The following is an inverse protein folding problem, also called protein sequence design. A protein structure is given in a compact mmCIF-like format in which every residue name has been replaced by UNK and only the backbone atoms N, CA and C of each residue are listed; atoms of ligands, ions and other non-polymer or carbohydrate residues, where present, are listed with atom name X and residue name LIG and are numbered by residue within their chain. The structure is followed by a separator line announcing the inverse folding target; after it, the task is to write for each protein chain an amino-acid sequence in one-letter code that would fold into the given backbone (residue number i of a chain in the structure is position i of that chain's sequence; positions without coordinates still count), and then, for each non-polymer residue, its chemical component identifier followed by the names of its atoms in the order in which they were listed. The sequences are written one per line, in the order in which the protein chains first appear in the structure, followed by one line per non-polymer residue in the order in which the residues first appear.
data_IF_201931472108
#
_entry.id   IF_201931472108
#
_cell.length_a   1.000
_cell.length_b   1.000
_cell.length_c   1.000
_cell.angle_alpha   90.00
_cell.angle_beta   90.00
_cell.angle_gamma   90.00
#
_symmetry.space_group_name_H-M   'P 1'
#
loop_
_entity.id
_entity.type
_entity.pdbx_description
1 polymer ?
#
# COMPACT_ATOMS: atom_id res chain seq x y z
N UNK A 1 -9.20 0.46 -13.78
CA UNK A 1 -8.13 0.88 -13.22
C UNK A 1 -6.26 0.65 -13.42
N UNK A 2 -5.70 1.86 -13.50
CA UNK A 2 -4.92 1.27 -14.39
C UNK A 2 -3.90 0.51 -14.15
N UNK A 3 -3.32 -0.87 -14.98
CA UNK A 3 -2.96 -1.86 -14.01
C UNK A 3 -0.93 -1.66 -14.20
N UNK A 4 -0.47 -0.68 -14.72
CA UNK A 4 0.88 -0.48 -14.56
C UNK A 4 1.58 0.15 -13.29
N UNK A 5 2.20 -0.04 -12.17
CA UNK A 5 2.84 1.07 -11.77
C UNK A 5 4.27 1.13 -12.03
N UNK A 6 4.54 2.40 -11.84
CA UNK A 6 5.62 3.25 -11.95
C UNK A 6 6.28 4.45 -11.64
N UNK A 7 7.07 4.27 -11.19
CA UNK A 7 7.48 5.68 -10.72
C UNK A 7 8.46 6.89 -11.93
N UNK A 8 7.59 7.57 -12.30
CA UNK A 8 8.34 9.16 -13.16
C UNK A 8 8.35 10.26 -12.28
N UNK A 9 9.03 10.83 -12.81
CA UNK A 9 9.12 12.49 -12.71
C UNK A 9 7.88 13.18 -13.14
N UNK A 10 6.96 13.58 -12.06
CA UNK A 10 5.59 14.18 -12.78
C UNK A 10 5.67 15.70 -12.67
N UNK A 11 5.57 16.88 -14.24
CA UNK A 11 5.43 17.97 -14.11
C UNK A 11 3.92 18.70 -13.65
N UNK A 12 4.31 19.94 -14.16
CA UNK A 12 2.70 20.49 -14.54
C UNK A 12 2.28 20.43 -15.63
N UNK A 13 2.57 19.91 -16.36
CA UNK A 13 2.24 19.41 -17.49
C UNK A 13 1.60 18.44 -17.64
N UNK A 14 1.70 17.54 -16.74
CA UNK A 14 1.16 16.17 -16.62
C UNK A 14 -0.03 15.70 -15.91
N UNK A 15 -0.54 17.02 -14.94
CA UNK A 15 -1.51 17.07 -13.85
C UNK A 15 -3.10 17.39 -14.91
N UNK A 16 -2.93 17.96 -15.27
CA UNK A 16 -4.54 18.26 -16.53
C UNK A 16 -4.45 19.90 -15.36
N UNK A 17 -5.45 20.66 -16.43
CA UNK A 17 -5.83 21.97 -15.96
C UNK A 17 -5.68 22.57 -14.94
N UNK A 18 -6.99 21.97 -14.28
CA UNK A 18 -7.44 21.70 -13.18
C UNK A 18 -6.19 22.50 -12.02
N UNK A 19 -5.56 21.16 -11.86
CA UNK A 19 -4.56 21.23 -10.53
C UNK A 19 -2.77 21.63 -11.50
N UNK A 20 -2.89 21.87 -12.57
CA UNK A 20 -1.54 23.07 -12.98
C UNK A 20 -2.05 24.49 -12.28
N UNK A 21 -3.60 25.39 -12.91
CA UNK A 21 -3.73 26.15 -12.33
C UNK A 21 -3.66 26.53 -11.33
N UNK A 22 -3.71 25.79 -10.43
CA UNK A 22 -3.62 25.60 -8.75
C UNK A 22 -2.10 25.94 -7.81
N UNK A 23 -1.19 24.73 -8.77
CA UNK A 23 0.25 24.58 -8.82
C UNK A 23 0.43 25.95 -9.42
N UNK A 24 0.51 26.88 -10.24
CA UNK A 24 0.99 27.53 -10.28
C UNK A 24 0.52 29.03 -9.38
N UNK A 25 -0.50 29.35 -9.11
CA UNK A 25 -1.56 30.35 -8.62
C UNK A 25 -0.34 30.55 -7.06
N UNK A 26 0.08 28.86 -6.63
CA UNK A 26 0.94 28.79 -5.42
C UNK A 26 2.28 28.44 -5.62
N UNK A 27 2.97 28.30 -6.49
CA UNK A 27 3.95 28.44 -6.88
C UNK A 27 4.52 26.90 -6.51
N UNK A 28 3.70 26.19 -6.44
CA UNK A 28 4.07 24.32 -6.60
C UNK A 28 4.59 23.59 -7.95
N UNK A 29 5.05 22.72 -7.91
CA UNK A 29 5.86 21.71 -8.62
C UNK A 29 6.59 22.41 -10.00
N UNK A 30 7.39 23.85 -9.16
CA UNK A 30 8.34 24.37 -10.20
C UNK A 30 9.43 23.41 -10.71
N UNK A 31 9.69 22.26 -10.28
CA UNK A 31 10.31 21.14 -10.97
C UNK A 31 9.47 19.67 -10.44
N UNK A 32 9.79 18.85 -11.81
CA UNK A 32 9.50 17.76 -11.77
C UNK A 32 9.59 16.95 -10.09
N UNK A 33 8.42 16.19 -9.70
CA UNK A 33 8.88 15.71 -8.86
C UNK A 33 8.49 14.28 -8.86
N UNK A 34 9.30 13.35 -8.60
CA UNK A 34 9.25 11.73 -8.53
C UNK A 34 7.98 11.44 -7.84
N UNK A 35 6.87 10.43 -8.29
CA UNK A 35 5.95 9.66 -7.40
C UNK A 35 5.50 8.50 -8.51
N UNK A 36 4.81 8.35 -7.56
CA UNK A 36 4.07 5.85 -8.60
C UNK A 36 3.17 6.68 -8.33
N UNK A 37 2.77 6.19 -9.87
CA UNK A 37 1.51 6.51 -10.68
C UNK A 37 1.22 4.99 -10.73
N UNK A 38 0.12 5.31 -11.52
CA UNK A 38 -0.52 3.66 -11.75
C UNK A 38 -0.99 4.65 -14.15
N UNK A 39 -0.69 3.95 -14.46
CA UNK A 39 -0.90 3.80 -16.04
C UNK A 39 -0.85 2.89 -16.66
N UNK A 40 -1.61 3.10 -18.02
CA UNK A 40 -1.36 1.75 -19.02
C UNK A 40 -0.58 1.79 -19.87
N UNK A 41 0.50 2.10 -19.82
CA UNK A 41 2.07 2.36 -20.23
C UNK A 41 3.24 2.02 -19.73
N UNK A 42 3.81 1.03 -19.81
CA UNK A 42 4.76 0.69 -19.06
C UNK A 42 6.34 0.68 -20.12
N UNK A 43 7.51 1.38 -19.83
CA UNK A 43 8.91 0.98 -20.31
C UNK A 43 9.95 0.42 -19.33
N UNK A 44 10.98 -0.27 -20.10
CA UNK A 44 11.58 -0.91 -19.56
C UNK A 44 11.23 -1.80 -17.75
N UNK A 45 10.44 -2.37 -18.01
CA UNK A 45 9.28 -3.06 -16.85
C UNK A 45 9.77 -4.47 -16.58
N UNK A 46 10.39 -5.05 -15.67
CA UNK A 46 10.76 -6.04 -15.52
C UNK A 46 9.11 -6.73 -14.87
N UNK A 47 9.00 -7.75 -15.40
CA UNK A 47 7.93 -8.26 -14.88
C UNK A 47 8.43 -10.25 -15.01
N UNK A 48 7.10 -10.61 -13.73
CA UNK A 48 6.84 -12.02 -13.39
C UNK A 48 5.87 -12.28 -14.83
N UNK A 49 6.42 -13.50 -14.80
CA UNK A 49 5.71 -14.51 -15.73
C UNK A 49 3.92 -14.00 -15.39
N UNK A 50 3.82 -14.85 -14.44
CA UNK A 50 2.32 -14.82 -14.56
C UNK A 50 1.31 -13.57 -14.37
N UNK A 51 2.38 -11.98 -13.89
CA UNK A 51 1.94 -10.87 -14.14
C UNK A 51 1.61 -10.49 -15.40
N UNK A 52 2.64 -10.26 -16.27
CA UNK A 52 3.07 -10.61 -17.96
C UNK A 52 1.51 -11.24 -18.57
N UNK A 53 1.78 -12.51 -18.41
CA UNK A 53 0.93 -13.47 -18.29
C UNK A 53 -0.77 -12.60 -18.15
N UNK A 54 -1.09 -12.47 -17.42
CA UNK A 54 -2.79 -11.54 -16.84
C UNK A 54 -2.98 -10.25 -17.53
N UNK A 55 -1.62 -9.71 -17.74
CA UNK A 55 -1.68 -8.41 -18.61
C UNK A 55 -2.06 -8.63 -19.92
N UNK A 56 -1.53 -9.75 -20.70
CA UNK A 56 -1.88 -9.94 -21.45
C UNK A 56 -3.23 -10.67 -22.52
N UNK A 57 -3.63 -11.02 -20.94
CA UNK A 57 -4.96 -11.99 -21.01
C UNK A 57 -6.51 -11.36 -21.10
N UNK A 58 -5.90 -9.18 -20.36
CA UNK A 58 -6.54 -8.36 -20.16
C UNK A 58 -6.23 -7.39 -21.37
N UNK A 59 -5.93 -7.32 -22.45
CA UNK A 59 -5.31 -6.78 -23.54
C UNK A 59 -4.58 -5.72 -23.54
N UNK A 60 -3.42 -5.85 -22.29
CA UNK A 60 -2.26 -5.04 -22.62
C UNK A 60 -0.87 -5.54 -23.65
N UNK A 61 0.03 -4.62 -24.58
CA UNK A 61 0.38 -5.59 -25.54
C UNK A 61 1.47 -5.48 -25.18
N UNK A 62 2.79 -6.44 -25.51
CA UNK A 62 4.13 -6.19 -25.51
C UNK A 62 4.73 -6.00 -27.00
N UNK A 63 5.62 -4.38 -26.93
CA UNK A 63 6.02 -3.82 -28.15
C UNK A 63 7.11 -4.55 -28.68
N UNK A 64 7.52 -4.77 -27.36
CA UNK A 64 9.20 -5.54 -27.15
C UNK A 64 9.91 -5.79 -25.89
N UNK A 65 10.52 -7.32 -26.12
CA UNK A 65 11.17 -8.15 -25.24
C UNK A 65 12.83 -7.63 -25.06
N UNK A 66 13.43 -7.40 -24.26
CA UNK A 66 15.20 -7.07 -24.25
C UNK A 66 15.49 -8.17 -23.28
N UNK A 67 14.79 -9.15 -22.05
CA UNK A 67 15.88 -10.08 -21.65
C UNK A 67 14.58 -10.71 -21.36
N UNK A 68 14.94 -12.23 -20.78
CA UNK A 68 14.32 -13.19 -20.74
C UNK A 68 14.93 -13.79 -19.40
N UNK A 69 14.89 -14.34 -17.93
CA UNK A 69 15.53 -14.73 -17.29
C UNK A 69 14.44 -16.05 -16.49
N UNK A 70 15.17 -17.00 -17.32
CA UNK A 70 14.80 -18.61 -16.79
C UNK A 70 14.70 -19.07 -15.24
N UNK A 71 13.75 -19.36 -14.63
CA UNK A 71 13.66 -20.14 -13.40
C UNK A 71 12.97 -20.93 -12.98
N UNK A 72 13.48 -22.03 -12.05
CA UNK A 72 12.60 -23.01 -11.96
C UNK A 72 11.83 -22.74 -10.38
N UNK A 73 10.43 -22.72 -10.74
CA UNK A 73 9.34 -22.54 -9.56
C UNK A 73 9.91 -23.29 -8.61
N UNK A 74 9.74 -22.67 -6.97
CA UNK A 74 9.94 -24.01 -6.07
C UNK A 74 9.34 -22.85 -4.52
N UNK A 75 8.57 -23.59 -3.94
CA UNK A 75 7.69 -23.13 -2.65
C UNK A 75 8.82 -23.43 -1.53
N UNK A 76 10.21 -22.37 -1.58
CA UNK A 76 10.90 -22.77 -0.78
C UNK A 76 10.85 -21.97 0.81
N UNK A 77 9.68 -21.11 0.81
CA UNK A 77 9.37 -20.37 2.11
C UNK A 77 8.19 -20.60 2.89
N UNK A 78 7.42 -21.86 2.03
CA UNK A 78 6.41 -22.67 2.55
C UNK A 78 6.07 -22.40 4.06
N UNK A 79 7.23 -23.03 4.18
CA UNK A 79 7.22 -23.42 5.87
C UNK A 79 6.74 -22.73 6.83
N UNK A 80 8.16 -21.40 6.46
CA UNK A 80 8.28 -19.97 7.24
C UNK A 80 6.50 -19.39 7.39
N UNK A 81 5.71 -19.57 5.87
CA UNK A 81 4.89 -18.76 6.12
C UNK A 81 3.63 -19.29 6.60
N UNK A 82 3.50 -21.00 6.86
CA UNK A 82 2.93 -21.53 7.64
C UNK A 82 2.91 -21.23 8.91
N UNK A 83 4.34 -21.44 9.48
CA UNK A 83 4.28 -20.82 10.69
C UNK A 83 3.73 -19.25 11.03
N UNK A 84 3.97 -18.66 10.22
CA UNK A 84 3.47 -16.96 10.46
C UNK A 84 2.08 -17.00 10.52
N UNK A 85 0.71 -17.73 9.55
CA UNK A 85 -0.20 -18.00 9.50
C UNK A 85 -1.02 -18.92 11.29
N UNK A 86 -0.24 -19.82 11.06
CA UNK A 86 -0.51 -20.48 12.31
C UNK A 86 -0.73 -19.83 13.90
N UNK A 87 0.87 -19.10 13.89
CA UNK A 87 0.90 -18.13 14.90
C UNK A 87 0.06 -17.20 15.60
N UNK A 88 -0.54 -17.09 14.52
CA UNK A 88 -1.60 -15.65 14.04
C UNK A 88 -3.09 -16.19 13.66
N UNK A 89 -3.52 -17.28 13.76
CA UNK A 89 -4.43 -18.16 13.97
C UNK A 89 -4.91 -18.68 15.44
N UNK A 90 -3.46 -19.12 16.56
CA UNK A 90 -3.65 -19.55 17.57
C UNK A 90 -4.26 -18.27 18.23
N UNK A 91 -3.37 -16.87 17.63
CA UNK A 91 -3.63 -16.08 18.51
C UNK A 91 -4.61 -14.97 18.39
N UNK A 92 -5.88 -15.09 17.46
CA UNK A 92 -6.82 -15.17 17.55
C UNK A 92 -7.76 -15.73 18.21
N UNK A 93 -7.36 -17.13 18.79
CA UNK A 93 -7.96 -18.10 19.89
C UNK A 93 -8.03 -17.77 21.39
N UNK A 94 -6.58 -17.14 21.79
CA UNK A 94 -6.18 -16.66 22.97
C UNK A 94 -5.31 -15.17 22.96
N UNK A 95 -6.58 -14.48 23.76
CA UNK A 95 -5.82 -13.07 23.67
C UNK A 95 -4.22 -12.89 24.35
N UNK A 96 -4.27 -13.77 25.40
CA UNK A 96 -2.74 -13.66 26.30
C UNK A 96 -1.72 -14.13 25.44
N UNK A 97 -1.92 -14.59 24.07
CA UNK A 97 -0.68 -14.73 23.01
C UNK A 97 -0.70 -13.13 21.86
N UNK A 98 -1.52 -12.28 22.53
CA UNK A 98 -1.07 -10.83 21.28
C UNK A 98 0.26 -10.62 21.40
N UNK A 99 1.10 -10.75 22.46
CA UNK A 99 2.91 -10.20 21.61
C UNK A 99 3.12 -11.33 20.92
N UNK A 100 3.00 -12.49 20.57
CA UNK A 100 3.66 -13.54 19.63
C UNK A 100 2.73 -13.19 18.67
N UNK A 101 1.32 -12.73 18.00
CA UNK A 101 0.63 -12.77 17.04
C UNK A 101 1.21 -11.74 16.38
N UNK A 102 1.63 -10.36 17.11
CA UNK A 102 2.47 -8.98 16.69
C UNK A 102 3.34 -9.53 16.34
N UNK A 103 4.62 -10.23 17.02
CA UNK A 103 5.95 -10.92 17.01
C UNK A 103 5.75 -11.20 15.43
N UNK A 104 4.87 -12.40 15.20
CA UNK A 104 5.21 -13.22 14.15
C UNK A 104 4.63 -12.42 12.58
N UNK A 105 3.42 -11.25 13.07
CA UNK A 105 3.13 -10.12 12.04
C UNK A 105 4.46 -9.62 11.34
N UNK A 106 5.27 -9.32 12.40
CA UNK A 106 6.56 -8.13 12.37
C UNK A 106 7.66 -8.86 11.63
N UNK A 107 7.70 -10.35 11.83
CA UNK A 107 8.81 -11.28 11.33
C UNK A 107 8.13 -11.47 9.92
N UNK A 108 6.97 -11.93 9.76
CA UNK A 108 6.30 -11.87 8.36
C UNK A 108 6.96 -10.86 7.55
N UNK A 109 6.58 -9.76 8.20
CA UNK A 109 6.52 -8.03 6.74
C UNK A 109 8.25 -7.99 6.84
N UNK A 110 9.27 -7.91 7.84
CA UNK A 110 10.37 -7.80 8.20
C UNK A 110 11.22 -8.70 7.22
N UNK A 111 11.04 -9.91 7.28
CA UNK A 111 11.73 -11.09 6.18
C UNK A 111 11.32 -10.58 5.00
N UNK A 112 10.57 -10.11 4.34
CA UNK A 112 10.56 -9.76 3.12
C UNK A 112 10.92 -8.25 2.66
N UNK A 113 10.93 -7.10 3.79
CA UNK A 113 11.52 -6.06 3.45
C UNK A 113 13.15 -6.14 3.68
N UNK A 114 13.57 -7.42 4.11
CA UNK A 114 15.14 -7.92 4.85
C UNK A 114 15.42 -8.23 3.16
N UNK A 115 14.67 -9.00 2.24
CA UNK A 115 14.97 -9.24 1.11
C UNK A 115 15.58 -8.47 0.10
N UNK A 116 14.70 -7.30 0.27
CA UNK A 116 14.30 -6.37 -0.55
C UNK A 116 15.70 -5.52 -0.26
N UNK A 117 16.43 -5.65 0.84
CA UNK A 117 17.63 -4.33 1.18
C UNK A 117 18.37 -4.26 0.33
N UNK A 118 18.50 -2.80 -0.41
CA UNK A 118 19.27 -2.46 -0.89
C UNK A 118 21.01 -2.36 0.06
N UNK A 119 21.63 -3.33 0.08
CA UNK A 119 23.25 -3.51 0.26
C UNK A 119 23.90 -2.19 0.29
N UNK A 120 24.02 -1.72 -1.02
CA UNK A 120 24.85 -0.57 -1.23
C UNK A 120 24.31 0.51 -0.36
N UNK A 121 23.55 0.92 -0.04
CA UNK A 121 23.17 1.94 1.11
C UNK A 121 23.84 1.41 2.40
N UNK A 122 24.44 0.91 2.43
CA UNK A 122 25.41 0.15 4.05
C UNK A 122 26.54 1.03 3.95
N UNK A 123 26.89 1.65 5.12
CA UNK A 123 27.59 2.21 5.53
C UNK A 123 28.77 1.45 6.46
N UNK A 124 30.11 1.89 6.20
CA UNK A 124 31.28 1.60 7.18
C UNK A 124 31.06 3.13 8.13
N UNK A 125 30.96 2.63 9.53
CA UNK A 125 31.29 4.09 10.59
C UNK A 125 32.63 3.84 11.27
N UNK A 126 33.32 4.98 10.93
CA UNK A 126 34.43 4.98 12.17
C UNK A 126 34.01 6.13 12.97
N UNK A 127 34.89 5.97 14.02
CA UNK A 127 34.35 7.19 15.10
C UNK A 127 36.53 7.53 15.30
N UNK A 128 36.52 8.94 14.57
CA UNK A 128 37.99 9.16 14.80
C UNK A 128 37.98 10.47 15.44
N UNK A 129 39.37 11.42 15.69
CA UNK A 129 39.58 12.53 16.44
C UNK A 129 41.00 12.92 15.01
N UNK A 130 40.97 14.17 14.78
CA UNK A 130 42.39 15.15 14.66
C UNK A 130 42.61 14.86 13.18
N UNK A 131 43.50 14.81 12.97
CA UNK A 131 44.09 14.71 11.52
C UNK A 131 43.70 13.14 10.77
N UNK A 132 43.73 12.16 11.66
CA UNK A 132 42.72 11.08 10.99
C UNK A 132 41.49 10.69 10.02
N UNK A 133 40.54 12.06 10.99
CA UNK A 133 39.20 12.23 10.24
C UNK A 133 40.04 12.97 8.45
N UNK A 134 40.81 13.95 8.49
CA UNK A 134 40.78 13.85 7.19
C UNK A 134 41.43 13.01 5.98
N UNK A 135 41.86 11.60 6.88
CA UNK A 135 42.19 10.65 5.84
C UNK A 135 41.30 10.02 5.44
N UNK A 136 40.23 9.93 6.05
CA UNK A 136 38.90 9.33 5.91
C UNK A 136 37.40 9.50 4.77
N UNK A 137 37.69 11.36 4.95
CA UNK A 137 36.99 12.33 4.32
C UNK A 137 37.62 12.56 3.22
N UNK A 138 38.78 12.39 2.92
CA UNK A 138 39.50 12.45 1.70
C UNK A 138 39.70 10.78 0.59
N UNK A 139 38.37 10.09 1.47
CA UNK A 139 38.49 8.61 0.95
C UNK A 139 37.62 8.61 -0.36
N UNK A 140 37.71 8.39 -1.47
CA UNK A 140 36.55 8.22 -2.64
C UNK A 140 35.18 7.73 -1.88
N UNK A 141 34.99 6.42 -1.21
CA UNK A 141 34.17 5.86 -0.43
C UNK A 141 33.40 7.19 0.64
N UNK A 142 33.97 8.29 0.71
CA UNK A 142 33.36 9.18 1.95
C UNK A 142 31.82 9.44 1.56
N UNK A 143 31.30 9.81 2.42
CA UNK A 143 29.28 9.83 2.28
C UNK A 143 29.24 11.21 3.39
N UNK A 144 29.35 10.97 4.79
CA UNK A 144 29.15 11.87 5.59
C UNK A 144 30.15 12.29 6.52
N UNK A 145 30.59 13.34 7.29
CA UNK A 145 30.94 13.69 8.37
C UNK A 145 30.01 13.85 9.25
N UNK A 146 30.16 13.59 10.61
CA UNK A 146 29.51 14.33 11.58
C UNK A 146 30.10 14.44 12.96
N UNK A 147 30.64 15.82 13.56
CA UNK A 147 31.08 16.35 14.88
C UNK A 147 30.40 15.59 15.69
N UNK A 148 30.41 14.87 16.16
CA UNK A 148 29.95 14.12 18.09
C UNK A 148 30.27 14.75 19.35
N UNK A 149 31.27 15.91 19.58
CA UNK A 149 31.35 16.21 20.60
C UNK A 149 32.63 17.60 20.33
N UNK A 150 32.60 18.43 21.43
CA UNK A 150 33.45 19.47 21.67
C UNK A 150 34.94 19.00 21.35
N UNK A 151 35.42 17.65 21.97
CA UNK A 151 36.80 16.77 21.60
C UNK A 151 37.34 16.56 20.40
N UNK A 152 36.62 16.97 19.04
CA UNK A 152 36.91 16.72 18.10
C UNK A 152 37.24 15.56 17.31
N UNK A 153 35.73 14.67 17.97
CA UNK A 153 35.53 13.80 18.35
C UNK A 153 34.36 13.64 16.81
N UNK A 154 35.06 12.45 15.69
CA UNK A 154 33.93 12.66 14.18
C UNK A 154 33.47 11.08 14.00
N UNK A 155 31.93 10.99 13.95
CA UNK A 155 31.52 10.19 13.02
C UNK A 155 31.72 10.23 11.63
N UNK A 156 32.78 9.24 11.02
CA UNK A 156 32.98 9.25 9.37
C UNK A 156 32.11 7.98 8.80
N UNK A 157 31.08 8.36 7.90
CA UNK A 157 30.32 7.08 7.05
C UNK A 157 30.91 7.24 6.18
N UNK A 158 31.52 6.11 5.42
CA UNK A 158 31.70 5.64 4.53
C UNK A 158 31.03 4.94 3.36
N UNK A 159 30.87 4.51 1.93
CA UNK A 159 30.37 2.90 1.43
C UNK A 159 31.15 2.33 1.78
N UNK A 160 30.44 0.65 1.58
CA UNK A 160 31.18 -0.13 1.89
C UNK A 160 32.07 -0.51 0.37
N UNK A 161 33.41 -0.34 0.37
CA UNK A 161 34.47 -0.97 -0.61
C UNK A 161 34.16 -2.33 -1.14
N UNK A 162 33.21 -3.12 -0.94
CA UNK A 162 32.78 -4.21 -1.89
C UNK A 162 31.02 -4.54 -1.23
N UNK A 163 30.76 -4.86 -1.51
CA UNK A 163 29.04 -5.14 -1.73
C UNK A 163 29.19 -6.69 -1.67
N UNK A 164 28.84 -7.11 -1.18
CA UNK A 164 28.43 -8.91 -1.53
C UNK A 164 26.71 -9.30 -1.77
N UNK A 165 26.09 -9.24 -2.71
CA UNK A 165 24.68 -9.62 -2.76
C UNK A 165 24.38 -11.13 -2.77
N UNK A 166 23.74 -10.88 -0.97
CA UNK A 166 23.83 -12.52 -0.30
C UNK A 166 22.54 -12.64 0.14
N UNK A 167 21.62 -11.77 -0.71
CA UNK A 167 20.09 -11.57 -0.11
C UNK A 167 18.86 -12.13 -1.12
N UNK A 168 18.15 -12.94 -1.03
CA UNK A 168 17.10 -13.31 -2.07
C UNK A 168 16.08 -12.59 -2.35
N UNK A 169 16.67 -11.92 -3.43
CA UNK A 169 16.32 -10.30 -4.24
C UNK A 169 15.13 -10.62 -4.85
N UNK A 170 15.37 -11.90 -5.59
CA UNK A 170 14.06 -12.06 -6.50
C UNK A 170 12.80 -12.84 -5.69
N UNK A 171 13.36 -13.28 -4.80
CA UNK A 171 11.49 -13.87 -3.35
C UNK A 171 11.02 -12.65 -3.73
N UNK A 172 11.52 -11.40 -2.72
CA UNK A 172 11.06 -10.01 -2.66
C UNK A 172 10.49 -9.58 -4.04
N UNK A 173 11.11 -9.51 -5.11
CA UNK A 173 10.49 -9.48 -6.33
C UNK A 173 9.59 -10.13 -6.83
N UNK A 174 9.08 -11.36 -6.27
CA UNK A 174 8.17 -12.27 -6.90
C UNK A 174 7.34 -12.12 -6.21
N UNK A 175 7.21 -11.84 -4.43
CA UNK A 175 6.50 -11.47 -3.59
C UNK A 175 5.62 -10.05 -4.04
N UNK A 176 6.05 -8.83 -4.63
CA UNK A 176 5.42 -7.72 -5.11
C UNK A 176 4.99 -8.15 -6.14
N UNK A 177 5.16 -8.73 -7.21
CA UNK A 177 4.42 -9.39 -8.10
C UNK A 177 3.03 -9.64 -8.14
N UNK A 178 2.84 -10.68 -7.28
CA UNK A 178 1.97 -11.60 -7.08
C UNK A 178 1.21 -10.74 -5.95
N UNK A 179 1.66 -9.70 -5.38
CA UNK A 179 0.94 -8.93 -4.49
C UNK A 179 0.07 -8.07 -5.66
N UNK A 180 0.62 -7.18 -6.55
CA UNK A 180 -0.10 -7.00 -7.41
C UNK A 180 -1.24 -7.11 -8.33
N UNK A 181 -0.99 -8.47 -8.73
CA UNK A 181 -1.32 -9.31 -9.78
C UNK A 181 -2.54 -9.74 -8.33
N UNK A 182 -2.78 -9.96 -7.17
CA UNK A 182 -3.50 -10.24 -6.44
C UNK A 182 -4.99 -9.08 -6.36
N UNK A 183 -4.30 -8.01 -6.50
CA UNK A 183 -5.01 -6.34 -6.80
C UNK A 183 -5.45 -6.92 -7.40
N UNK A 184 -5.32 -6.59 -9.05
CA UNK A 184 -5.63 -6.51 -10.50
C UNK A 184 -6.88 -7.37 -10.40
N UNK A 185 -6.66 -8.86 -10.04
CA UNK A 185 -7.50 -9.95 -9.85
C UNK A 185 -8.57 -9.67 -9.19
N UNK A 186 -8.71 -9.03 -7.83
CA UNK A 186 -9.54 -8.71 -7.13
C UNK A 186 -10.50 -7.56 -7.99
N UNK A 187 -9.69 -6.57 -8.60
CA UNK A 187 -10.59 -5.72 -9.42
C UNK A 187 -11.15 -6.09 -10.59
N UNK A 188 -10.65 -6.70 -11.30
CA UNK A 188 -11.12 -7.03 -12.54
C UNK A 188 -11.48 -8.50 -12.47
N UNK A 189 -11.24 -9.43 -12.04
CA UNK A 189 -11.35 -10.57 -12.49
C UNK A 189 -12.63 -11.28 -11.21
N UNK A 190 -12.93 -10.31 -10.15
CA UNK A 190 -13.99 -10.01 -9.35
C UNK A 190 -14.91 -9.15 -9.43
N UNK A 191 -14.66 -7.39 -8.89
CA UNK A 191 -15.52 -6.82 -8.92
C UNK A 191 -16.01 -6.45 -10.05
N UNK A 192 -15.55 -6.19 -11.16
CA UNK A 192 -15.85 -5.68 -12.42
C UNK A 192 -16.70 -7.12 -13.28
N UNK A 193 -16.31 -8.34 -12.65
CA UNK A 193 -17.13 -9.30 -13.34
C UNK A 193 -18.55 -9.06 -12.33
N UNK A 194 -18.50 -9.28 -11.12
CA UNK A 194 -20.10 -9.27 -10.15
C UNK A 194 -20.56 -8.23 -10.43
N UNK A 195 -19.86 -6.87 -10.25
CA UNK A 195 -20.59 -5.73 -10.21
C UNK A 195 -20.88 -4.54 -11.55
N UNK A 196 -21.72 -4.01 -11.65
CA UNK A 196 -21.77 -3.14 -12.71
C UNK A 196 -21.02 -2.19 -12.07
N UNK A 197 -20.34 -1.62 -13.62
CA UNK A 197 -19.71 0.39 -13.37
C UNK A 197 -20.26 1.16 -12.70
N UNK A 198 -21.90 0.85 -12.85
CA UNK A 198 -22.75 1.92 -12.37
C UNK A 198 -22.90 2.00 -10.94
N UNK A 199 -22.88 0.52 -10.54
CA UNK A 199 -22.77 0.23 -8.94
C UNK A 199 -21.98 0.34 -8.18
N UNK A 200 -20.58 0.51 -8.64
CA UNK A 200 -19.26 1.00 -7.81
C UNK A 200 -18.68 1.97 -8.23
N UNK A 201 -17.65 2.44 -7.54
CA UNK A 201 -16.55 3.55 -7.65
C UNK A 201 -14.97 3.59 -6.65
N UNK A 202 -14.18 3.02 -7.29
CA UNK A 202 -12.59 3.03 -6.64
C UNK A 202 -12.85 4.45 -6.24
N UNK A 203 -12.48 4.43 -4.51
CA UNK A 203 -11.69 5.76 -4.09
C UNK A 203 -10.70 5.48 -3.44
N UNK A 204 -10.03 4.82 -3.08
CA UNK A 204 -8.62 4.69 -2.74
C UNK A 204 -8.11 3.28 -2.72
N UNK A 205 -6.75 2.72 -2.99
CA UNK A 205 -5.93 2.00 -2.93
C UNK A 205 -4.60 2.60 -1.83
N UNK A 206 -4.59 1.52 -0.98
CA UNK A 206 -2.79 1.46 -0.39
C UNK A 206 -2.15 -0.05 -0.22
N UNK A 207 -1.37 -0.26 -1.07
CA UNK A 207 -0.88 -1.27 -0.63
C UNK A 207 -1.81 -2.93 -1.15
N UNK A 208 -2.11 -3.14 0.30
CA UNK A 208 -2.71 -4.43 0.73
C UNK A 208 -4.49 -3.97 0.72
N UNK A 209 -5.09 -2.51 0.69
CA UNK A 209 -6.20 -1.98 0.37
C UNK A 209 -6.99 -1.79 -0.77
N UNK A 210 -8.30 -1.65 -0.16
CA UNK A 210 -9.01 -1.83 -1.55
C UNK A 210 -10.61 -0.83 -0.91
N UNK A 211 -10.89 0.65 -1.02
CA UNK A 211 -11.63 1.12 -0.81
C UNK A 211 -12.69 1.72 -2.06
N UNK A 212 -14.23 1.52 -2.21
CA UNK A 212 -14.83 1.16 -3.38
C UNK A 212 -16.20 2.13 -2.62
N UNK A 213 -16.72 2.87 -2.94
CA UNK A 213 -17.90 3.46 -2.39
C UNK A 213 -19.16 2.39 -3.60
N UNK A 214 -20.41 2.09 -3.20
CA UNK A 214 -21.01 1.11 -3.50
C UNK A 214 -22.79 1.85 -3.76
N UNK A 215 -23.79 2.00 -4.66
CA UNK A 215 -24.91 2.73 -4.93
C UNK A 215 -25.63 1.39 -4.08
N UNK A 216 -25.31 0.74 -3.32
CA UNK A 216 -26.70 -0.15 -2.11
C UNK A 216 -25.38 -0.03 -0.87
N UNK A 217 -26.28 -0.78 0.22
CA UNK A 217 -25.89 -0.85 1.35
C UNK A 217 -24.55 -2.27 1.79
N UNK A 218 -24.88 -2.96 0.62
CA UNK A 218 -23.75 -4.12 0.50
C UNK A 218 -23.07 -4.76 -0.73
N UNK A 219 -22.06 -5.03 -0.63
CA UNK A 219 -21.69 -5.64 -1.90
C UNK A 219 -22.63 -6.73 -2.58
N UNK A 220 -23.54 -8.09 -1.79
CA UNK A 220 -23.98 -8.52 -2.44
C UNK A 220 -25.89 -7.92 -3.00
N UNK A 221 -26.17 -7.28 -2.28
CA UNK A 221 -27.39 -6.47 -3.16
C UNK A 221 -26.88 -5.77 -4.63
N UNK A 222 -25.31 -5.48 -4.63
CA UNK A 222 -24.55 -4.50 -6.05
C UNK A 222 -24.55 -5.95 -7.31
N UNK A 223 -24.61 -6.68 -6.60
CA UNK A 223 -23.94 -8.05 -7.56
C UNK A 223 -25.20 -8.24 -8.40
N UNK A 224 -24.60 -8.08 -10.09
CA UNK A 224 -25.57 -8.93 -11.52
C UNK A 224 -26.32 -9.96 -10.92
N UNK A 225 -27.78 -9.70 -10.94
CA UNK A 225 -28.61 -10.59 -10.37
C UNK A 225 -28.29 -12.33 -11.09
N UNK A 226 -28.23 -12.28 -12.36
CA UNK A 226 -27.91 -13.43 -13.17
C UNK A 226 -26.48 -14.44 -12.92
N UNK A 227 -25.41 -13.62 -12.20
CA UNK A 227 -24.67 -14.04 -11.57
C UNK A 227 -24.43 -14.50 -10.06
N UNK A 228 -25.46 -13.90 -9.48
CA UNK A 228 -25.61 -14.06 -7.76
C UNK A 228 -25.00 -15.20 -7.57
N UNK A 229 -25.45 -16.73 -7.76
CA UNK A 229 -25.16 -17.91 -7.39
C UNK A 229 -23.82 -18.41 -7.99
N UNK A 230 -23.23 -17.59 -8.71
CA UNK A 230 -21.56 -17.89 -9.31
C UNK A 230 -20.98 -17.32 -8.09
N UNK A 231 -21.61 -15.97 -7.66
CA UNK A 231 -20.49 -15.11 -6.66
C UNK A 231 -20.63 -15.93 -5.58
N UNK A 232 -21.65 -16.37 -4.98
CA UNK A 232 -22.05 -17.54 -3.52
C UNK A 232 -20.73 -18.20 -3.66
N UNK A 233 -20.80 -19.10 -5.11
CA UNK A 233 -19.99 -20.20 -5.40
C UNK A 233 -17.96 -19.95 -5.20
N UNK A 234 -17.90 -18.89 -5.84
CA UNK A 234 -16.48 -17.85 -5.91
C UNK A 234 -15.90 -17.51 -4.67
N UNK A 235 -17.16 -16.88 -3.33
CA UNK A 235 -16.96 -16.01 -2.65
C UNK A 235 -15.52 -16.88 -1.71
N UNK A 236 -15.52 -17.62 -1.24
CA UNK A 236 -14.36 -18.51 -0.56
C UNK A 236 -12.87 -18.45 -1.37
N UNK A 237 -13.16 -18.23 -2.58
CA UNK A 237 -11.46 -18.24 -3.08
C UNK A 237 -11.15 -16.70 -2.74
N UNK A 238 -12.01 -15.75 -2.69
CA UNK A 238 -12.33 -13.73 -2.35
C UNK A 238 -12.07 -13.45 -0.98
N UNK A 239 -12.85 -14.02 -0.28
CA UNK A 239 -12.99 -13.48 1.58
C UNK A 239 -12.91 -14.86 2.46
N UNK A 240 -12.98 -14.80 3.34
CA UNK A 240 -13.22 -15.89 4.57
C UNK A 240 -14.16 -16.85 3.98
N UNK A 241 -14.07 -17.89 3.62
CA UNK A 241 -15.33 -18.56 3.44
C UNK A 241 -16.40 -18.54 4.68
N UNK A 242 -17.83 -18.28 3.89
CA UNK A 242 -19.06 -18.55 5.06
C UNK A 242 -19.17 -20.10 5.61
N UNK A 243 -19.36 -20.70 4.67
CA UNK A 243 -19.80 -22.44 4.77
C UNK A 243 -18.30 -23.38 4.80
N UNK A 244 -18.21 -24.31 5.23
CA UNK A 244 -17.44 -25.18 4.88
C UNK A 244 -17.72 -26.01 3.78
N UNK A 245 -17.15 -26.55 3.26
CA UNK A 245 -17.16 -27.63 2.01
C UNK A 245 -18.62 -28.38 1.98
N UNK A 246 -18.55 -29.22 3.00
CA UNK A 246 -19.53 -29.86 3.05
C UNK A 246 -21.18 -29.40 3.08
N UNK A 247 -21.10 -27.93 3.41
CA UNK A 247 -22.28 -27.54 3.96
C UNK A 247 -22.26 -26.04 2.22
N UNK A 248 -21.31 -26.22 1.35
CA UNK A 248 -20.90 -24.91 0.36
C UNK A 248 -22.43 -25.10 -0.12
N UNK A 249 -22.59 -25.79 -0.69
CA UNK A 249 -23.85 -26.11 -1.72
C UNK A 249 -25.48 -25.42 -0.88
N UNK A 250 -25.28 -25.69 0.01
CA UNK A 250 -26.80 -25.59 0.88
C UNK A 250 -26.58 -23.63 1.06
N UNK A 251 -25.46 -23.45 1.52
CA UNK A 251 -24.94 -22.04 1.35
C UNK A 251 -25.75 -21.47 0.28
N UNK A 252 -25.13 -21.37 -0.84
CA UNK A 252 -25.43 -21.25 -2.08
C UNK A 252 -26.45 -21.09 -2.56
N UNK A 253 -27.26 -21.81 -2.48
CA UNK A 253 -28.68 -22.18 -2.57
C UNK A 253 -29.40 -21.54 -2.14
N UNK A 254 -29.09 -20.97 -0.35
CA UNK A 254 -30.17 -20.02 0.05
C UNK A 254 -29.81 -18.80 0.40
N UNK A 255 -28.39 -18.62 0.13
CA UNK A 255 -28.53 -16.99 -0.66
C UNK A 255 -28.34 -16.25 -1.38
N UNK A 256 -28.81 -17.63 -2.67
CA UNK A 256 -29.18 -16.89 -3.71
C UNK A 256 -30.27 -16.60 -4.08
N UNK A 257 -31.43 -17.09 -2.70
CA UNK A 257 -32.88 -16.99 -2.54
C UNK A 257 -33.07 -15.47 -1.97
N UNK A 258 -31.92 -15.20 -0.92
CA UNK A 258 -31.90 -14.37 -0.26
C UNK A 258 -32.34 -14.44 1.00
N UNK A 259 -31.90 -16.22 1.48
CA UNK A 259 -32.38 -16.43 2.79
C UNK A 259 -31.52 -16.33 4.16
N UNK A 260 -31.78 -16.28 4.71
CA UNK A 260 -30.25 -16.26 6.15
C UNK A 260 -29.20 -17.47 6.40
N UNK A 261 -28.33 -17.12 6.12
CA UNK A 261 -27.40 -18.14 6.46
C UNK A 261 -27.16 -18.35 7.97
N UNK A 262 -27.30 -19.47 8.24
CA UNK A 262 -26.98 -19.32 9.69
C UNK A 262 -25.68 -20.80 9.72
N UNK A 263 -24.91 -20.23 9.96
CA UNK A 263 -23.55 -21.32 9.88
C UNK A 263 -23.64 -22.24 11.31
N UNK A 264 -23.53 -23.06 10.88
CA UNK A 264 -22.92 -24.42 11.52
C UNK A 264 -21.53 -24.84 12.15
N UNK A 265 -21.33 -24.97 13.54
CA UNK A 265 -20.36 -25.12 13.67
C UNK A 265 -18.71 -24.93 13.20
N UNK A 266 -18.61 -26.27 12.56
CA UNK A 266 -17.58 -26.59 11.52
C UNK A 266 -17.65 -25.10 10.36
N UNK A 267 -18.70 -24.57 9.82
CA UNK A 267 -18.60 -23.21 9.14
C UNK A 267 -18.10 -21.95 9.79
N UNK A 268 -18.32 -22.02 11.11
CA UNK A 268 -17.87 -20.66 11.47
C UNK A 268 -16.30 -20.78 12.17
N UNK A 269 -16.23 -22.76 12.04
CA UNK A 269 -14.57 -23.07 12.54
C UNK A 269 -13.67 -22.62 11.17
N UNK A 270 -13.89 -22.93 9.81
CA UNK A 270 -13.67 -22.92 8.45
C UNK A 270 -13.53 -20.96 7.91
N UNK A 271 -14.53 -20.21 8.44
CA UNK A 271 -14.43 -18.82 8.58
C UNK A 271 -13.76 -18.48 9.29
N UNK A 272 -13.26 -18.95 10.57
CA UNK A 272 -12.32 -18.41 11.37
C UNK A 272 -10.98 -18.48 11.03
N UNK A 273 -10.69 -19.98 10.39
CA UNK A 273 -9.21 -19.98 9.97
C UNK A 273 -8.96 -19.52 8.54
N UNK A 274 -10.00 -18.89 7.77
CA UNK A 274 -9.99 -18.40 6.66
C UNK A 274 -9.72 -16.82 7.03
N UNK A 275 -9.83 -16.15 7.96
CA UNK A 275 -9.39 -14.99 8.30
C UNK A 275 -7.57 -15.13 8.76
N UNK A 276 -7.00 -15.80 8.49
CA UNK A 276 -5.67 -15.84 8.40
C UNK A 276 -4.93 -16.92 7.74
N UNK A 277 -5.91 -16.89 6.34
CA UNK A 277 -5.48 -17.76 4.79
C UNK A 277 -5.11 -16.88 4.19
N UNK A 278 -3.81 -16.80 3.99
CA UNK A 278 -2.92 -15.98 3.13
C UNK A 278 -3.56 -16.35 1.58
N UNK A 279 -3.63 -14.03 1.21
CA UNK A 279 -4.25 -13.77 -0.26
C UNK A 279 -6.02 -13.89 -0.09
N UNK A 280 -6.70 -13.92 1.04
CA UNK A 280 -8.06 -13.72 1.25
C UNK A 280 -8.04 -12.26 1.66
N UNK A 281 -8.84 -11.36 0.76
CA UNK A 281 -9.53 -10.08 1.43
C UNK A 281 -10.22 -10.13 2.61
N UNK A 282 -10.42 -9.24 3.66
CA UNK A 282 -11.19 -9.01 4.77
C UNK A 282 -11.78 -7.90 4.55
N UNK A 283 -13.16 -7.56 5.15
CA UNK A 283 -13.62 -6.14 5.35
C UNK A 283 -13.28 -5.53 6.66
N UNK A 284 -12.32 -4.67 6.44
CA UNK A 284 -11.73 -4.02 7.29
C UNK A 284 -13.08 -2.93 7.90
N UNK A 285 -13.40 -2.02 7.23
CA UNK A 285 -14.34 -0.79 7.03
C UNK A 285 -15.58 -1.64 6.54
N UNK A 286 -16.39 -0.79 6.93
CA UNK A 286 -18.19 -0.33 6.21
C UNK A 286 -18.44 0.82 6.82
N UNK A 287 -19.20 2.31 6.01
CA UNK A 287 -19.07 3.31 6.27
C UNK A 287 -20.10 3.94 5.36
N UNK A 288 -20.78 5.39 5.93
CA UNK A 288 -21.38 5.79 4.58
C UNK A 288 -20.75 6.56 4.31
N UNK A 289 -19.32 6.87 4.25
CA UNK A 289 -18.45 7.22 3.22
C UNK A 289 -17.10 7.72 3.17
N UNK A 290 -16.57 8.30 2.58
CA UNK A 290 -14.74 8.83 2.52
C UNK A 290 -14.54 10.05 1.72
N UNK A 291 -13.65 10.70 2.21
CA UNK A 291 -12.86 11.80 1.70
C UNK A 291 -11.67 11.84 1.99
N UNK A 292 -10.88 11.56 0.28
CA UNK A 292 -9.59 11.18 -0.10
C UNK A 292 -9.18 12.55 -0.70
N UNK A 293 -7.85 12.94 -0.18
CA UNK A 293 -7.23 14.25 -0.48
C UNK A 293 -5.99 13.66 -1.79
N UNK A 294 -5.09 12.79 -1.09
CA UNK A 294 -4.33 12.54 -1.61
C UNK A 294 -4.12 10.67 -1.01
N UNK A 295 -2.70 9.87 -1.92
CA UNK A 295 -2.67 8.85 -1.44
C UNK A 295 -2.10 8.66 0.43
N UNK A 296 -2.79 7.53 1.03
CA UNK A 296 -2.53 7.68 2.41
C UNK A 296 -3.17 9.10 3.35
N UNK A 297 -4.08 9.66 2.95
CA UNK A 297 -4.63 11.31 3.44
C UNK A 297 -5.94 10.65 3.62
N UNK A 298 -6.75 10.16 4.48
CA UNK A 298 -8.28 10.43 3.91
C UNK A 298 -9.24 10.06 5.50
N UNK A 299 -10.13 10.58 5.44
CA UNK A 299 -10.93 9.96 6.32
C UNK A 299 -12.20 9.69 5.53
N UNK A 300 -12.79 8.22 5.87
CA UNK A 300 -13.97 7.40 6.15
C UNK A 300 -14.43 7.56 7.73
N UNK A 301 -16.31 7.75 7.09
CA UNK A 301 -17.07 7.75 8.00
C UNK A 301 -18.11 7.09 8.23
N UNK A 302 -18.74 6.93 9.11
CA UNK A 302 -19.64 5.58 9.66
C UNK A 302 -19.99 5.36 10.81
N UNK A 303 -20.61 4.73 11.19
CA UNK A 303 -20.63 4.08 12.92
C UNK A 303 -19.32 3.90 13.59
N UNK A 304 -18.30 4.10 13.18
CA UNK A 304 -16.57 4.19 13.43
C UNK A 304 -16.15 5.08 12.48
N UNK A 305 -15.18 5.84 13.13
CA UNK A 305 -14.62 6.49 11.61
C UNK A 305 -13.04 5.87 11.53
N UNK A 306 -12.73 6.00 10.32
CA UNK A 306 -11.28 5.74 9.92
C UNK A 306 -10.07 6.52 9.28
N UNK A 307 -9.41 6.99 9.91
CA UNK A 307 -8.74 8.48 9.38
C UNK A 307 -7.03 7.84 9.49
N UNK A 308 -6.64 8.59 8.12
CA UNK A 308 -5.65 8.63 7.75
C UNK A 308 -4.62 9.71 7.51
N UNK A 309 -3.57 10.26 7.59
CA UNK A 309 -3.13 11.73 7.42
C UNK A 309 -1.60 11.67 7.38
N UNK A 310 -1.00 11.22 6.56
CA UNK A 310 0.49 10.93 6.01
C UNK A 310 1.27 12.68 6.55
N UNK A 311 2.19 12.31 8.02
CA UNK A 311 2.95 13.19 8.23
C UNK A 311 2.45 13.97 9.28
N UNK A 312 1.13 13.50 10.00
CA UNK A 312 0.35 14.48 11.08
C UNK A 312 0.30 13.49 12.13
N UNK A 313 0.97 14.16 13.99
CA UNK A 313 0.29 13.34 14.78
C UNK A 313 -0.82 12.86 14.94
N UNK A 314 -1.73 12.06 15.06
CA UNK A 314 -3.24 11.77 15.58
C UNK A 314 -3.68 11.94 16.66
N UNK A 315 -2.71 12.13 17.43
CA UNK A 315 -2.95 12.10 19.16
C UNK A 315 -2.67 13.79 19.25
N UNK A 316 -1.93 14.55 18.51
CA UNK A 316 -2.07 16.26 18.76
C UNK A 316 -2.99 16.91 18.37
N UNK A 317 -2.98 16.23 17.31
CA UNK A 317 -4.07 17.18 16.16
C UNK A 317 -5.28 16.56 16.05
N UNK A 318 -6.56 17.69 16.39
CA UNK A 318 -7.76 17.13 16.12
C UNK A 318 -7.57 17.18 14.63
N UNK A 319 -8.52 15.44 14.02
CA UNK A 319 -8.06 15.14 12.88
C UNK A 319 -9.84 15.04 12.42
N UNK A 320 -10.33 15.73 11.79
CA UNK A 320 -11.92 15.54 11.71
C UNK A 320 -12.30 15.61 9.98
N UNK A 321 -13.47 15.11 9.45
CA UNK A 321 -14.08 15.04 8.50
C UNK A 321 -14.18 16.86 7.53
N UNK A 322 -14.59 17.59 8.82
CA UNK A 322 -14.48 19.06 8.01
C UNK A 322 -13.34 19.25 7.78
N UNK A 323 -11.90 19.04 8.29
CA UNK A 323 -10.74 19.56 7.68
C UNK A 323 -10.57 18.90 6.50
N UNK A 324 -11.06 17.93 6.28
CA UNK A 324 -10.84 17.30 4.54
C UNK A 324 -11.38 17.72 4.04
N UNK A 325 -13.20 18.31 4.75
CA UNK A 325 -14.24 18.53 3.06
C UNK A 325 -13.24 20.52 3.26
N UNK A 326 -12.98 20.92 4.27
CA UNK A 326 -12.45 22.14 4.08
C UNK A 326 -11.65 22.41 3.17
N UNK A 327 -10.37 21.29 3.03
CA UNK A 327 -9.41 21.22 1.85
C UNK A 327 -9.45 21.18 0.73
N UNK A 328 -10.87 20.54 0.58
CA UNK A 328 -11.49 20.57 -0.97
C UNK A 328 -12.25 21.62 -0.89
N UNK A 329 -12.80 21.98 -0.17
CA UNK A 329 -13.72 23.28 -0.97
C UNK A 329 -13.14 24.51 -0.84
N UNK A 330 -12.01 24.94 -0.05
CA UNK A 330 -11.34 26.32 -0.06
C UNK A 330 -10.07 26.11 -0.84
N UNK A 331 -9.93 25.40 -1.49
CA UNK A 331 -8.22 24.41 -2.19
C UNK A 331 -7.07 25.21 -1.26
N UNK A 332 -7.13 24.70 -0.09
CA UNK A 332 -6.29 25.12 0.59
C UNK A 332 -5.75 23.89 1.21
N UNK A 333 -4.14 23.69 1.40
CA UNK A 333 -3.58 22.88 2.50
C UNK A 333 -4.24 22.94 3.84
N UNK A 334 -4.63 22.04 4.82
CA UNK A 334 -4.71 21.95 5.93
C UNK A 334 -3.56 21.42 6.65
N UNK A 335 -3.35 22.04 7.68
CA UNK A 335 -2.47 22.42 8.74
C UNK A 335 -2.39 21.32 9.70
N UNK A 336 -1.39 21.22 10.35
CA UNK A 336 -1.87 20.46 12.31
C UNK A 336 -0.03 21.07 12.48
N UNK A 337 -0.15 20.19 13.82
CA UNK A 337 1.51 20.69 15.15
C UNK A 337 1.74 19.01 14.75
N UNK A 338 2.96 18.95 14.59
CA UNK A 338 3.86 17.94 14.91
C UNK A 338 4.72 18.49 16.21
N UNK A 339 4.73 17.34 17.49
CA UNK A 339 5.92 17.28 18.15
C UNK A 339 6.41 16.64 18.34
N UNK A 340 8.03 16.62 18.61
CA UNK A 340 8.72 15.38 18.78
C UNK A 340 10.36 15.92 19.10
N UNK A 341 11.26 14.78 19.08
CA UNK A 341 12.76 15.23 19.38
C UNK A 341 13.73 15.36 18.01
N UNK A 342 14.43 16.61 18.10
CA UNK A 342 15.61 16.10 17.58
C UNK A 342 16.69 16.77 18.30
N UNK A 343 18.08 15.93 17.76
CA UNK A 343 19.39 16.25 18.02
C UNK A 343 19.88 16.82 17.49
N UNK A 344 20.27 18.27 18.14
CA UNK A 344 21.00 19.09 17.38
C UNK A 344 22.32 19.70 18.44
N UNK A 345 23.53 19.42 17.86
CA UNK A 345 24.61 19.40 18.97
C UNK A 345 24.85 18.61 19.96
N UNK A 346 24.45 17.50 19.74
CA UNK A 346 24.59 16.69 21.29
C UNK A 346 23.50 16.49 22.15
N UNK A 347 22.94 17.33 22.18
CA UNK A 347 21.50 18.29 22.87
C UNK A 347 20.28 17.30 22.56
N UNK A 348 19.36 16.74 23.36
CA UNK A 348 18.18 16.59 22.72
C UNK A 348 17.11 18.05 23.00
N UNK A 349 16.51 18.44 21.71
CA UNK A 349 15.77 19.20 21.87
C UNK A 349 14.33 19.00 21.53
N UNK A 350 12.95 19.51 21.97
CA UNK A 350 12.08 19.31 21.48
C UNK A 350 11.89 20.21 20.42
N UNK A 351 11.08 19.62 19.67
CA UNK A 351 10.47 20.70 18.75
C UNK A 351 9.42 20.84 18.23
N UNK A 352 8.50 21.91 18.25
CA UNK A 352 7.26 22.00 17.25
C UNK A 352 7.33 22.35 15.73
N UNK A 353 6.98 22.12 15.34
CA UNK A 353 6.49 22.15 13.93
C UNK A 353 5.02 22.25 13.15
N UNK A 354 4.64 23.41 13.02
CA UNK A 354 3.18 23.15 11.66
C UNK A 354 3.42 22.90 10.64
N UNK A 355 3.17 22.32 10.00
CA UNK A 355 2.99 21.23 8.94
C UNK A 355 1.47 21.35 8.25
N UNK A 356 1.84 21.54 6.75
CA UNK A 356 1.07 21.55 6.00
C UNK A 356 1.37 20.52 5.30
N UNK A 357 0.18 19.20 5.89
CA UNK A 357 0.01 17.78 5.79
C UNK A 357 -1.06 17.28 4.83
N UNK A 358 -2.13 18.06 4.79
CA UNK A 358 -3.46 17.43 4.29
C UNK A 358 -3.55 18.28 2.55
N UNK A 359 -2.62 17.96 2.19
CA UNK A 359 -2.33 18.42 0.96
C UNK A 359 -3.83 18.72 -0.19
N UNK A 360 -3.92 19.63 -0.76
CA UNK A 360 -4.85 20.12 -1.89
C UNK A 360 -4.34 19.59 -3.28
N UNK A 361 -3.01 19.77 -3.60
CA UNK A 361 -2.15 19.54 -4.62
C UNK A 361 -2.16 17.74 -5.02
N UNK A 362 -3.10 17.32 -5.61
CA UNK A 362 -2.74 15.84 -6.20
C UNK A 362 -1.94 15.64 -7.45
N UNK A 363 -1.30 14.98 -7.74
CA UNK A 363 0.06 15.24 -9.03
C UNK A 363 0.08 13.36 -9.32
N UNK A 364 -1.07 12.55 -8.87
CA UNK A 364 -0.66 11.25 -9.27
C UNK A 364 -1.83 10.81 -10.22
N UNK A 365 -2.29 11.49 -10.79
CA UNK A 365 -3.41 11.58 -11.57
C UNK A 365 -4.45 12.44 -12.06
N UNK A 366 -4.78 12.80 -13.20
CA UNK A 366 -5.50 14.44 -13.89
C UNK A 366 -6.81 14.21 -13.10
N UNK A 367 -6.70 15.37 -12.20
CA UNK A 367 -8.02 15.60 -11.39
C UNK A 367 -8.87 16.79 -12.79
N UNK A 368 -10.46 16.37 -12.53
CA UNK A 368 -11.28 16.48 -13.96
C UNK A 368 -11.48 17.90 -13.24
N UNK A 369 -12.54 18.51 -13.98
CA UNK A 369 -12.80 20.10 -14.29
C UNK A 369 -14.01 20.08 -12.89
N UNK A 370 -14.48 19.02 -12.62
CA UNK A 370 -15.11 18.69 -11.11
C UNK A 370 -14.79 18.73 -10.01
N UNK A 371 -13.24 18.75 -9.74
CA UNK A 371 -12.42 18.98 -9.02
C UNK A 371 -12.27 17.13 -7.98
N UNK A 372 -12.91 16.29 -8.54
CA UNK A 372 -13.36 15.30 -7.80
C UNK A 372 -12.97 13.98 -8.41
N UNK A 373 -13.66 13.96 -9.37
CA UNK A 373 -13.23 12.97 -10.57
C UNK A 373 -11.96 12.75 -11.04
N UNK A 374 -11.24 11.44 -11.12
CA UNK A 374 -9.92 11.52 -11.83
C UNK A 374 -9.66 10.84 -13.08
N UNK A 375 -8.48 11.04 -14.17
CA UNK A 375 -8.29 10.31 -14.90
C UNK A 375 -6.69 9.76 -14.60
N UNK A 376 -6.56 8.39 -15.35
CA UNK A 376 -4.75 8.26 -15.37
C UNK A 376 -4.16 9.28 -16.11
N UNK A 377 -2.72 9.56 -15.41
CA UNK A 377 -1.74 10.55 -16.66
C UNK A 377 -1.90 9.47 -17.64
N UNK A 378 -1.19 10.33 -18.75
CA UNK A 378 -0.93 9.96 -19.84
C UNK A 378 0.54 9.92 -20.41
N UNK A 379 1.29 9.49 -19.51
CA UNK A 379 2.75 9.30 -19.27
C UNK A 379 3.43 8.32 -18.62
#
# INVERSE_FOLDING_TARGET
MPPIFKNIDVSSEDIGPFMRDFADEHKLLGRPRRALIGSFIGKNIFLATPLLRWYLEHGLVVDEIYEVVEYTPARCFQGFADIVSENRRRGDLDPTKAILTETFKLLGNSAYGKSLENLENRRDVAYSMGRDVGKLVNSRLFRTCTALDHNDLFEVESAKSKVRWNLPLQIGFFVYQYAKLRMLQFHYDFVDKFVSRDDYQLCEMDTDSFYMALSDNSLEEVVKPHLLQRFYREYPQWFPARSCDAHHEEFVSACSRGEAWNPRTCCKESSTFDKRTPGLFKIEFVGDGMVALCSKTYFAFGEKNKISCKGLNKNLNDIEKHKYLNVLKYRRNGRGLNKGFRSCGNAVFTYEQERASLSFLYIKRRVCEDGVSTEPLLV
#
